data_IF_105978262488
#
_entry.id   IF_105978262488
#
_cell.length_a   1.000
_cell.length_b   1.000
_cell.length_c   1.000
_cell.angle_alpha   90.00
_cell.angle_beta   90.00
_cell.angle_gamma   90.00
#
_symmetry.space_group_name_H-M   'P 1'
#
loop_
_entity.id
_entity.type
_entity.pdbx_description
1 polymer ?
#
# COMPACT_ATOMS: atom_id res chain seq x y z
N UNK A 1 1.26 25.37 39.11
CA UNK A 1 0.68 25.92 38.34
C UNK A 1 0.90 25.14 37.11
N UNK A 2 -0.64 25.40 36.64
CA UNK A 2 -1.14 25.12 35.30
C UNK A 2 0.08 24.60 33.84
N UNK A 3 0.38 24.03 33.79
CA UNK A 3 1.65 23.81 32.40
C UNK A 3 0.75 22.69 31.67
N UNK A 4 0.00 22.28 32.09
CA UNK A 4 -0.34 21.23 31.07
C UNK A 4 -2.10 21.50 30.31
N UNK A 5 -1.63 21.67 28.85
CA UNK A 5 -3.17 21.54 27.66
C UNK A 5 -3.03 22.49 27.18
N UNK A 6 -1.74 22.50 26.65
CA UNK A 6 -1.49 23.72 24.99
C UNK A 6 -0.93 22.33 23.71
N UNK A 7 -1.46 21.15 23.82
CA UNK A 7 -0.22 20.61 22.80
C UNK A 7 -1.29 20.08 22.14
N UNK A 8 -2.48 20.44 21.83
CA UNK A 8 -3.47 19.64 20.70
C UNK A 8 -3.90 21.53 19.70
N UNK A 9 -3.61 22.70 19.99
CA UNK A 9 -3.73 23.50 18.97
C UNK A 9 -3.14 23.86 17.40
N UNK A 10 -1.91 23.60 17.46
CA UNK A 10 -1.21 23.67 16.42
C UNK A 10 -1.40 22.63 14.99
N UNK A 11 -1.55 22.10 14.96
CA UNK A 11 -1.57 20.80 13.89
C UNK A 11 -2.93 20.99 12.74
N UNK A 12 -1.59 21.93 12.03
CA UNK A 12 -2.83 22.24 10.73
C UNK A 12 -2.47 21.18 9.71
N UNK A 13 -3.41 20.16 9.10
CA UNK A 13 -2.57 19.36 8.05
C UNK A 13 -2.53 19.99 6.74
N UNK A 14 -3.31 21.22 5.84
CA UNK A 14 -2.66 21.68 4.82
C UNK A 14 -1.30 21.87 5.20
N UNK A 15 -0.70 22.45 6.25
CA UNK A 15 0.46 22.53 6.42
C UNK A 15 1.50 21.57 6.71
N UNK A 16 0.79 20.35 6.80
CA UNK A 16 1.62 19.35 6.76
C UNK A 16 1.89 18.66 4.94
N UNK A 17 0.80 18.74 4.01
CA UNK A 17 0.94 18.83 3.33
C UNK A 17 1.45 19.35 2.26
N UNK A 18 1.59 20.79 2.60
CA UNK A 18 2.42 21.99 1.80
C UNK A 18 3.72 21.24 1.53
N UNK A 19 4.40 21.18 3.16
CA UNK A 19 5.61 21.16 3.78
C UNK A 19 6.06 19.70 3.15
N UNK A 20 5.72 18.84 2.94
CA UNK A 20 6.34 17.81 2.02
C UNK A 20 5.71 17.62 0.64
N UNK A 21 4.88 18.75 0.14
CA UNK A 21 4.93 19.15 -1.42
C UNK A 21 6.42 19.88 -1.93
N UNK A 22 6.64 20.42 -0.99
CA UNK A 22 7.79 21.23 -1.28
C UNK A 22 9.01 19.76 -0.92
N UNK A 23 8.94 19.15 -0.80
CA UNK A 23 9.94 18.16 -0.69
C UNK A 23 10.93 17.96 0.60
N UNK A 24 10.21 19.18 2.06
CA UNK A 24 10.94 19.22 3.37
C UNK A 24 10.02 17.67 3.99
N UNK A 25 11.01 17.29 4.81
CA UNK A 25 11.33 16.16 6.22
C UNK A 25 10.01 16.92 7.29
N UNK A 26 9.03 16.35 7.72
CA UNK A 26 8.31 17.14 9.09
C UNK A 26 9.14 16.70 10.39
N UNK A 27 8.85 17.87 10.98
CA UNK A 27 10.07 17.99 12.22
C UNK A 27 9.06 16.53 13.18
N UNK A 28 9.82 15.92 13.97
CA UNK A 28 9.18 14.46 14.68
C UNK A 28 8.63 14.70 15.56
N UNK A 29 8.18 15.85 15.87
CA UNK A 29 6.64 16.05 16.71
C UNK A 29 5.25 15.85 16.09
N UNK A 30 5.49 16.67 14.70
CA UNK A 30 4.74 17.23 13.98
C UNK A 30 3.97 15.73 13.26
N UNK A 31 5.26 14.95 12.90
CA UNK A 31 5.45 13.33 12.25
C UNK A 31 4.62 12.65 13.38
N UNK A 32 4.99 12.77 14.64
CA UNK A 32 4.06 11.48 15.53
C UNK A 32 3.06 12.01 15.80
N UNK A 33 2.91 13.31 15.94
CA UNK A 33 0.77 13.81 15.81
C UNK A 33 0.13 13.31 14.49
N UNK A 34 0.62 13.68 12.72
CA UNK A 34 0.26 12.87 12.04
C UNK A 34 -0.10 10.87 12.06
N UNK A 35 0.89 10.70 12.70
CA UNK A 35 0.98 9.25 12.54
C UNK A 35 0.20 8.41 13.66
N UNK A 36 -0.26 9.19 15.06
CA UNK A 36 -1.25 9.03 16.17
C UNK A 36 -2.56 9.10 15.57
N UNK A 37 -2.97 10.55 15.15
CA UNK A 37 -3.90 10.65 13.84
C UNK A 37 -4.57 9.98 12.92
N UNK A 38 -3.36 8.83 11.99
CA UNK A 38 -3.80 8.43 11.35
C UNK A 38 -4.01 6.84 12.06
N UNK A 39 -3.45 6.31 13.47
CA UNK A 39 -3.79 5.47 13.89
C UNK A 39 -5.03 5.34 14.54
N UNK A 40 -5.67 5.98 14.69
CA UNK A 40 -7.07 6.56 14.94
C UNK A 40 -8.28 5.48 14.19
N UNK A 41 -8.08 6.36 12.62
CA UNK A 41 -8.70 6.02 11.19
C UNK A 41 -8.52 4.09 11.51
N UNK A 42 -7.13 3.83 11.43
CA UNK A 42 -6.52 2.89 11.26
C UNK A 42 -6.98 1.72 12.32
N UNK A 43 -7.41 2.66 13.58
CA UNK A 43 -8.33 0.94 14.15
C UNK A 43 -9.88 1.09 13.60
N UNK A 44 -10.85 2.19 13.27
CA UNK A 44 -11.91 1.84 12.91
C UNK A 44 -11.86 1.03 11.38
N UNK A 45 -10.52 0.73 10.67
CA UNK A 45 -10.92 -0.16 9.43
C UNK A 45 -10.74 -1.61 9.68
N UNK A 46 -11.63 -2.47 8.88
CA UNK A 46 -11.41 -3.72 8.46
C UNK A 46 -10.18 -4.18 8.16
N UNK A 47 -9.93 -5.66 8.11
CA UNK A 47 -8.47 -6.21 7.43
C UNK A 47 -8.70 -6.10 6.13
N UNK A 48 -10.23 -6.39 5.79
CA UNK A 48 -10.17 -5.99 4.04
C UNK A 48 -11.24 -5.06 3.85
N UNK A 49 -10.96 -3.87 2.97
CA UNK A 49 -11.85 -2.74 2.78
C UNK A 49 -13.07 -2.59 1.95
N UNK A 50 -14.01 -2.44 2.22
CA UNK A 50 -15.04 -2.73 0.77
C UNK A 50 -15.12 -1.34 0.60
N UNK A 51 -15.18 -0.92 -1.00
CA UNK A 51 -14.97 0.13 -1.78
C UNK A 51 -15.62 0.02 -2.74
N UNK A 52 -15.80 1.00 -3.38
CA UNK A 52 -17.13 1.74 -4.29
C UNK A 52 -16.35 2.43 -5.63
N UNK A 53 -16.17 1.82 -6.79
CA UNK A 53 -16.04 2.82 -7.94
C UNK A 53 -16.51 3.87 -7.77
N UNK A 54 -16.00 5.24 -8.72
CA UNK A 54 -14.96 4.94 -9.61
C UNK A 54 -13.85 5.45 -8.64
N UNK A 55 -12.64 3.91 -8.69
CA UNK A 55 -11.28 4.41 -8.21
C UNK A 55 -9.93 4.18 -8.88
N UNK A 56 -9.17 5.12 -7.83
CA UNK A 56 -7.57 4.70 -8.99
C UNK A 56 -6.79 3.56 -8.30
N UNK A 57 -6.30 2.57 -8.50
CA UNK A 57 -5.76 1.47 -7.96
C UNK A 57 -3.83 1.64 -8.20
N UNK A 58 -3.42 1.57 -7.16
CA UNK A 58 -2.02 2.45 -7.43
C UNK A 58 -1.47 1.10 -6.93
N UNK A 59 0.17 1.00 -7.62
CA UNK A 59 0.96 -0.28 -7.04
C UNK A 59 2.47 0.63 -6.03
N UNK A 60 3.06 -0.58 -6.33
CA UNK A 60 4.40 0.06 -5.20
C UNK A 60 4.87 2.05 -5.35
N UNK A 61 5.22 2.20 -4.26
CA UNK A 61 6.18 3.83 -4.59
C UNK A 61 7.47 3.85 -4.25
N UNK A 62 7.86 3.18 -2.92
CA UNK A 62 9.14 2.59 -2.53
C UNK A 62 10.04 4.32 -2.47
N UNK A 63 8.85 4.88 -1.65
CA UNK A 63 9.63 6.12 -1.42
C UNK A 63 10.17 7.32 -2.83
N UNK A 64 9.60 7.07 -3.97
CA UNK A 64 9.56 7.29 -4.77
C UNK A 64 8.80 9.16 -5.08
N UNK A 65 8.66 9.89 -4.06
CA UNK A 65 7.94 10.81 -3.72
C UNK A 65 7.73 12.36 -4.91
N UNK A 66 8.73 12.05 -5.83
CA UNK A 66 8.24 13.54 -6.85
C UNK A 66 7.26 12.71 -7.93
N UNK A 67 7.82 10.85 -8.41
CA UNK A 67 7.17 9.90 -9.08
C UNK A 67 5.45 10.27 -8.64
N UNK A 68 5.38 9.72 -7.32
CA UNK A 68 4.26 9.98 -6.93
C UNK A 68 3.28 11.16 -7.37
N UNK A 69 3.86 12.45 -7.11
CA UNK A 69 2.98 13.69 -7.37
C UNK A 69 2.60 13.73 -8.94
N UNK A 70 4.13 13.08 -9.53
CA UNK A 70 3.38 12.66 -11.45
C UNK A 70 2.19 11.67 -11.61
N UNK A 71 2.25 11.08 -10.33
CA UNK A 71 1.36 9.84 -10.33
C UNK A 71 0.07 11.05 -10.40
N UNK A 72 -0.05 10.94 -9.34
CA UNK A 72 -1.35 12.37 -9.12
C UNK A 72 -1.85 12.90 -10.22
N UNK A 73 -0.81 13.90 -10.94
CA UNK A 73 -1.19 14.43 -12.24
C UNK A 73 -1.73 13.31 -13.43
N UNK A 74 -1.13 12.38 -13.51
CA UNK A 74 -1.48 11.71 -14.62
C UNK A 74 -2.97 10.93 -14.31
N UNK A 75 -3.06 11.25 -13.27
CA UNK A 75 -4.20 10.00 -12.68
C UNK A 75 -5.67 11.21 -12.65
N UNK A 76 -5.31 12.10 -12.27
CA UNK A 76 -6.29 13.40 -12.30
C UNK A 76 -6.68 13.67 -13.28
N UNK A 77 -6.13 13.69 -14.43
CA UNK A 77 -6.71 14.08 -15.68
C UNK A 77 -6.88 15.90 -15.40
N UNK A 78 -6.50 16.68 -14.79
CA UNK A 78 -6.62 17.82 -14.32
C UNK A 78 -8.08 18.23 -13.33
N UNK A 79 -8.19 17.06 -12.87
CA UNK A 79 -8.98 17.30 -11.81
C UNK A 79 -8.76 17.58 -10.64
N UNK A 80 -9.18 18.13 -9.86
CA UNK A 80 -9.01 18.13 -8.27
C UNK A 80 -8.69 17.09 -7.58
N UNK A 81 -7.74 16.49 -6.76
CA UNK A 81 -7.61 15.09 -6.36
C UNK A 81 -8.18 14.94 -5.70
N UNK A 82 -9.18 15.87 -4.80
CA UNK A 82 -10.19 14.98 -3.93
C UNK A 82 -11.14 14.80 -4.65
N UNK A 83 -11.51 15.06 -6.03
CA UNK A 83 -12.53 14.34 -6.90
C UNK A 83 -12.23 13.00 -6.95
N UNK A 84 -11.33 12.60 -6.71
CA UNK A 84 -11.18 10.77 -7.37
C UNK A 84 -10.42 10.15 -5.77
N UNK A 85 -10.98 8.94 -6.12
CA UNK A 85 -10.78 7.76 -4.89
C UNK A 85 -9.43 6.93 -5.16
N UNK A 86 -8.52 6.77 -4.52
CA UNK A 86 -7.21 6.03 -4.37
C UNK A 86 -7.04 4.91 -3.45
N UNK A 87 -7.02 3.80 -4.19
CA UNK A 87 -6.56 2.56 -3.73
C UNK A 87 -5.16 2.08 -3.76
N UNK A 88 -4.21 2.65 -2.48
CA UNK A 88 -2.52 1.96 -2.58
C UNK A 88 -2.21 1.02 -2.27
N UNK A 89 -1.87 -0.31 -3.02
CA UNK A 89 -1.63 -1.83 -2.57
C UNK A 89 -0.17 -1.99 -1.52
N UNK A 90 0.24 -1.09 -0.83
CA UNK A 90 1.58 -1.18 -0.26
C UNK A 90 2.83 -0.91 -0.74
N UNK A 91 3.98 -0.79 0.03
CA UNK A 91 5.03 -0.77 -0.04
C UNK A 91 5.16 0.46 -0.51
N UNK A 92 5.14 1.77 0.31
CA UNK A 92 5.24 2.79 0.17
C UNK A 92 7.03 2.87 0.70
N UNK A 93 7.59 2.36 1.25
CA UNK A 93 9.10 2.96 2.14
C UNK A 93 9.93 1.94 1.41
N UNK A 94 11.48 2.08 1.62
CA UNK A 94 12.50 1.57 1.23
C UNK A 94 13.14 1.81 -0.53
N UNK A 95 13.98 1.38 -0.74
CA UNK A 95 14.51 1.70 -2.01
C UNK A 95 14.69 3.10 -2.60
N UNK A 96 13.77 3.99 -2.61
CA UNK A 96 13.54 5.56 -3.30
C UNK A 96 14.44 6.15 -1.67
N UNK A 97 14.84 7.81 -2.22
CA UNK A 97 15.31 8.33 -1.19
C UNK A 97 14.29 9.36 -0.28
N UNK A 98 12.99 9.43 -0.40
CA UNK A 98 11.87 9.89 0.63
C UNK A 98 10.68 9.15 0.96
N UNK A 99 11.06 7.95 1.21
CA UNK A 99 10.27 6.86 2.14
C UNK A 99 9.51 7.66 3.44
N UNK A 100 9.93 8.16 4.35
CA UNK A 100 9.32 8.91 5.11
C UNK A 100 8.18 9.95 5.07
N UNK A 101 9.12 10.98 3.83
CA UNK A 101 7.97 12.05 2.91
C UNK A 101 6.61 11.51 1.44
N UNK A 102 7.18 10.14 1.10
CA UNK A 102 6.20 9.69 0.55
C UNK A 102 4.93 9.00 1.75
N UNK A 103 5.29 7.94 2.64
CA UNK A 103 4.12 7.62 3.42
C UNK A 103 3.54 8.76 4.29
N UNK A 104 4.21 9.79 4.72
CA UNK A 104 3.52 10.80 5.43
C UNK A 104 2.49 11.20 4.80
N UNK A 105 3.35 11.96 3.31
CA UNK A 105 1.89 12.70 2.25
C UNK A 105 0.96 11.86 1.61
N UNK A 106 0.71 10.50 1.72
CA UNK A 106 0.06 9.46 1.80
C UNK A 106 -1.18 9.54 3.14
N UNK A 107 -0.32 9.53 4.64
CA UNK A 107 -1.16 9.54 5.22
C UNK A 107 -1.62 10.82 5.62
N UNK A 108 -1.03 11.77 4.90
CA UNK A 108 -1.87 12.99 5.41
C UNK A 108 -3.20 13.85 4.62
N UNK A 109 -2.82 13.41 3.25
CA UNK A 109 -4.20 12.72 2.17
C UNK A 109 -4.96 12.16 3.14
N UNK A 110 -5.00 10.82 3.52
CA UNK A 110 -5.82 10.17 3.81
C UNK A 110 -7.04 10.74 5.14
N UNK A 111 -6.04 11.28 6.01
CA UNK A 111 -6.74 12.56 6.98
C UNK A 111 -7.34 13.59 6.59
N UNK A 112 -7.40 14.21 5.46
CA UNK A 112 -7.56 15.67 4.74
C UNK A 112 -8.69 14.76 4.06
N UNK A 113 -9.03 13.61 3.38
CA UNK A 113 -9.61 13.11 2.47
C UNK A 113 -9.83 11.83 2.46
N UNK A 114 -10.43 11.60 3.58
CA UNK A 114 -10.86 10.01 4.76
C UNK A 114 -11.36 8.58 3.57
N UNK A 115 -12.44 9.64 3.16
CA UNK A 115 -13.16 8.38 1.75
C UNK A 115 -12.83 8.64 0.82
N UNK A 116 -11.61 8.83 0.47
CA UNK A 116 -10.84 8.98 -0.57
C UNK A 116 -9.44 8.80 -0.79
N UNK A 117 -9.10 8.12 0.23
CA UNK A 117 -7.46 7.14 0.22
C UNK A 117 -7.23 6.44 0.50
N UNK A 118 -7.21 5.30 0.16
CA UNK A 118 -6.93 3.98 1.17
C UNK A 118 -5.55 3.23 0.68
N UNK A 119 -5.08 2.78 1.62
CA UNK A 119 -4.06 1.98 2.13
C UNK A 119 -3.51 0.51 2.64
N UNK A 120 -3.69 -0.17 1.63
CA UNK A 120 -3.06 -1.37 2.31
C UNK A 120 -1.32 -1.75 2.49
N UNK A 121 -1.23 -3.05 3.49
CA UNK A 121 0.04 -3.53 3.64
C UNK A 121 0.72 -3.84 2.69
N UNK A 122 1.75 -3.56 2.55
CA UNK A 122 2.65 -4.23 1.90
C UNK A 122 3.94 -4.68 2.16
N UNK A 123 4.60 -6.40 2.01
CA UNK A 123 5.88 -6.39 2.70
C UNK A 123 6.91 -5.29 2.88
N UNK A 124 7.10 -4.23 2.59
CA UNK A 124 8.33 -3.18 3.38
C UNK A 124 7.83 -2.52 4.49
N UNK A 125 6.05 -2.91 4.49
CA UNK A 125 5.48 -2.42 5.60
C UNK A 125 5.74 -3.27 7.30
N UNK A 126 7.09 -3.19 7.48
CA UNK A 126 7.62 -4.73 8.19
C UNK A 126 8.69 -4.64 8.67
N UNK A 127 9.57 -4.46 9.94
CA UNK A 127 10.66 -4.17 10.93
C UNK A 127 11.69 -5.18 10.01
N UNK A 128 11.28 -6.35 9.65
CA UNK A 128 12.66 -7.06 8.89
C UNK A 128 12.95 -7.00 7.37
N UNK A 129 12.21 -6.63 6.39
CA UNK A 129 12.46 -6.00 5.54
C UNK A 129 12.64 -4.32 5.48
N UNK A 130 12.49 -3.59 5.99
CA UNK A 130 12.29 -1.76 6.04
C UNK A 130 13.46 -1.51 6.91
N UNK A 131 13.97 -2.30 7.39
CA UNK A 131 15.32 -2.31 8.77
C UNK A 131 16.44 -2.65 7.61
N UNK A 132 16.19 -3.11 6.51
CA UNK A 132 17.21 -3.21 5.30
C UNK A 132 17.57 -2.64 4.28
N UNK A 133 16.55 -1.78 3.89
CA UNK A 133 16.41 -1.74 2.48
C UNK A 133 16.11 -0.19 2.67
N UNK A 134 16.89 0.83 3.52
CA UNK A 134 16.63 1.93 3.26
C UNK A 134 15.64 2.77 4.29
N UNK A 135 14.58 2.58 4.85
CA UNK A 135 14.11 2.87 5.56
C UNK A 135 14.00 3.59 7.01
N UNK A 136 14.67 2.53 7.36
CA UNK A 136 15.59 2.87 8.67
C UNK A 136 16.89 3.62 8.85
N UNK A 137 17.77 3.55 8.01
CA UNK A 137 18.76 4.58 7.88
C UNK A 137 18.12 6.00 7.41
N UNK A 138 17.21 6.23 6.81
CA UNK A 138 16.85 7.41 6.46
C UNK A 138 15.92 8.15 7.51
N UNK A 139 14.99 7.37 8.67
CA UNK A 139 15.09 8.09 10.24
C UNK A 139 15.85 7.80 10.99
N UNK A 140 16.80 7.13 10.52
CA UNK A 140 18.13 7.55 11.77
C UNK A 140 18.59 9.32 11.11
N UNK A 141 19.19 8.81 9.96
CA UNK A 141 19.37 10.20 9.31
C UNK A 141 18.80 11.67 9.50
N UNK A 142 16.85 11.64 9.86
CA UNK A 142 16.47 13.02 9.71
C UNK A 142 16.13 13.11 11.17
N UNK A 143 16.37 11.82 11.78
CA UNK A 143 15.90 12.08 13.86
C UNK A 143 17.05 11.57 14.43
N UNK A 144 17.91 11.84 14.20
CA UNK A 144 18.96 10.61 14.94
C UNK A 144 18.86 9.20 16.05
N UNK A 145 17.89 9.05 16.00
CA UNK A 145 17.26 7.60 16.31
C UNK A 145 16.72 7.13 15.90
N UNK A 146 15.91 5.42 16.52
CA UNK A 146 15.25 4.40 15.77
C UNK A 146 13.91 4.68 16.53
N UNK A 147 13.44 5.94 17.14
CA UNK A 147 12.16 5.77 17.95
C UNK A 147 10.94 5.95 16.53
N UNK A 148 11.46 6.93 15.90
CA UNK A 148 10.61 7.33 14.57
C UNK A 148 10.69 5.73 13.73
N UNK A 149 11.47 5.81 13.17
CA UNK A 149 11.09 3.98 12.85
C UNK A 149 10.52 2.92 13.50
N UNK A 150 10.88 2.74 14.80
CA UNK A 150 9.96 2.13 15.67
C UNK A 150 8.09 2.56 15.54
N UNK A 151 8.16 3.95 15.92
CA UNK A 151 6.73 4.16 15.77
C UNK A 151 5.82 4.03 14.54
N UNK A 152 6.63 4.26 13.55
CA UNK A 152 5.87 3.77 11.75
C UNK A 152 5.85 2.27 11.77
N UNK A 153 6.62 1.51 12.22
CA UNK A 153 6.16 0.25 12.34
C UNK A 153 5.06 -0.44 13.11
N UNK A 154 5.43 0.68 13.90
CA UNK A 154 3.73 0.12 14.67
C UNK A 154 2.35 0.73 14.32
N UNK A 155 2.52 1.92 12.98
CA UNK A 155 1.28 2.34 12.77
C UNK A 155 1.48 1.07 11.08
N UNK A 156 2.30 0.97 10.63
CA UNK A 156 2.44 -0.33 9.50
C UNK A 156 1.84 -1.99 10.00
N UNK A 157 2.10 -2.12 11.34
CA UNK A 157 0.99 -3.27 11.93
C UNK A 157 -0.95 -2.86 11.95
N UNK A 158 -0.87 -2.13 11.61
CA UNK A 158 -2.35 -1.50 11.24
C UNK A 158 -2.88 -1.70 10.47
N UNK A 159 -2.11 -1.65 9.08
CA UNK A 159 -3.06 -1.14 7.79
C UNK A 159 -3.75 -2.60 7.47
N UNK A 160 -4.86 -2.36 6.91
CA UNK A 160 -5.57 -2.79 6.26
C UNK A 160 -4.78 -3.67 4.91
N UNK A 161 -5.26 -5.05 5.23
CA UNK A 161 -4.67 -6.34 4.52
C UNK A 161 -5.05 -6.70 3.18
N UNK A 162 -6.30 -6.39 2.91
CA UNK A 162 -6.91 -6.36 1.07
C UNK A 162 -8.03 -5.45 0.94
N UNK A 163 -8.82 -5.03 0.45
CA UNK A 163 -10.07 -4.78 -0.22
C UNK A 163 -10.21 -5.43 -1.46
N UNK A 164 -11.96 -4.73 -1.20
CA UNK A 164 -12.63 -5.55 -2.47
C UNK A 164 -13.71 -4.44 -3.03
N UNK A 165 -13.24 -4.04 -4.41
CA UNK A 165 -13.58 -3.56 -4.90
C UNK A 165 -15.34 -3.13 -6.25
N UNK A 166 -16.58 -2.71 -5.77
CA UNK A 166 -17.65 -3.03 -6.09
C UNK A 166 -18.03 -4.48 -5.97
N UNK A 167 -17.61 -5.62 -5.09
CA UNK A 167 -17.96 -6.76 -4.71
C UNK A 167 -17.42 -7.49 -5.85
N UNK A 168 -16.12 -7.03 -6.83
CA UNK A 168 -15.65 -7.68 -8.51
C UNK A 168 -14.19 -8.03 -8.08
N UNK A 169 -13.71 -6.90 -7.76
CA UNK A 169 -12.02 -6.73 -7.57
C UNK A 169 -11.54 -6.83 -6.25
N UNK A 170 -11.44 -8.21 -6.34
CA UNK A 170 -10.26 -8.28 -5.18
C UNK A 170 -8.91 -7.91 -5.52
N UNK A 171 -8.25 -6.67 -4.38
CA UNK A 171 -6.81 -6.12 -4.49
C UNK A 171 -6.30 -6.53 -3.06
N UNK A 172 -5.25 -6.88 -3.32
CA UNK A 172 -4.19 -7.20 -2.40
C UNK A 172 -2.44 -6.89 -2.94
N UNK A 173 -1.16 -6.68 -1.54
CA UNK A 173 -0.36 -6.42 -2.41
C UNK A 173 0.52 -7.35 -3.07
N UNK A 174 1.00 -8.87 -2.63
CA UNK A 174 1.64 -9.58 -3.36
C UNK A 174 0.60 -10.97 -3.78
N UNK A 175 -0.22 -11.47 -3.11
CA UNK A 175 -1.04 -12.29 -3.80
C UNK A 175 -2.13 -13.16 -3.14
N UNK A 176 -2.21 -14.68 -3.31
CA UNK A 176 -2.80 -15.67 -2.82
C UNK A 176 -2.44 -16.18 -1.56
N UNK A 177 -3.40 -17.10 -0.59
CA UNK A 177 -2.39 -18.11 0.33
C UNK A 177 -3.63 -19.08 -0.23
N UNK A 178 -2.85 -20.61 0.17
CA UNK A 178 -3.63 -21.75 0.47
C UNK A 178 -4.27 -21.66 1.66
N UNK A 179 -4.15 -21.20 2.66
CA UNK A 179 -5.18 -21.00 4.01
C UNK A 179 -6.44 -20.23 3.82
N UNK A 180 -6.58 -19.08 2.93
CA UNK A 180 -7.51 -17.89 2.62
C UNK A 180 -8.54 -18.82 1.03
N UNK A 181 -9.00 -19.67 1.17
CA UNK A 181 -9.83 -19.82 -0.33
C UNK A 181 -10.96 -18.70 0.09
N UNK A 182 -11.64 -18.31 1.42
CA UNK A 182 -12.40 -17.38 1.47
C UNK A 182 -11.63 -15.64 2.12
N UNK A 183 -12.85 -15.13 1.41
CA UNK A 183 -11.28 -13.43 1.69
C UNK A 183 -12.48 -13.11 3.34
N UNK A 184 -13.63 -13.73 3.57
CA UNK A 184 -14.04 -14.05 5.40
C UNK A 184 -12.88 -14.55 6.25
N UNK A 185 -12.29 -15.14 5.83
CA UNK A 185 -11.07 -15.80 6.71
C UNK A 185 -10.26 -14.54 6.92
N UNK A 186 -9.65 -13.36 6.26
CA UNK A 186 -9.18 -12.17 6.19
C UNK A 186 -9.75 -11.22 7.69
N UNK A 187 -10.58 -11.20 7.38
CA UNK A 187 -10.85 -10.31 8.52
C UNK A 187 -10.95 -11.13 9.83
N UNK A 188 -11.03 -12.37 10.04
CA UNK A 188 -10.88 -13.31 11.52
C UNK A 188 -9.31 -12.96 11.95
N UNK A 189 -8.39 -12.71 10.92
CA UNK A 189 -6.39 -12.50 11.48
C UNK A 189 -6.82 -11.13 12.12
N UNK A 190 -5.29 -11.56 13.31
CA UNK A 190 -5.07 -10.34 13.94
C UNK A 190 -3.87 -9.51 13.02
N UNK A 191 -4.15 -8.37 12.19
CA UNK A 191 -3.12 -7.87 11.41
C UNK A 191 -2.23 -6.93 12.54
N UNK A 192 -2.66 -6.75 13.82
CA UNK A 192 -2.42 -6.14 14.68
C UNK A 192 -0.38 -6.43 15.31
N UNK A 193 0.31 -7.06 14.07
CA UNK A 193 1.25 -7.95 14.15
C UNK A 193 2.40 -7.59 13.27
N UNK A 194 3.80 -7.66 13.89
CA UNK A 194 4.61 -8.11 12.54
C UNK A 194 4.50 -9.10 11.74
N UNK A 195 4.40 -8.96 10.25
CA UNK A 195 4.56 -9.96 9.71
C UNK A 195 5.14 -11.16 10.11
N UNK A 196 4.23 -12.04 10.15
CA UNK A 196 5.47 -13.56 10.37
C UNK A 196 5.83 -13.72 9.14
N UNK A 197 6.92 -15.14 9.71
CA UNK A 197 7.58 -15.37 8.28
C UNK A 197 6.91 -16.42 7.50
N UNK A 198 5.82 -16.43 7.99
CA UNK A 198 4.52 -17.99 6.90
C UNK A 198 3.17 -17.74 7.87
N UNK A 199 2.44 -18.49 6.80
CA UNK A 199 1.02 -17.96 7.04
C UNK A 199 0.24 -16.57 6.24
N UNK A 200 -0.93 -16.52 6.84
CA UNK A 200 -2.11 -15.63 5.59
C UNK A 200 -1.54 -14.07 5.63
N UNK A 201 -0.95 -13.91 6.17
CA UNK A 201 -0.44 -12.44 6.53
C UNK A 201 1.13 -12.58 6.15
N UNK A 202 1.40 -13.30 6.13
CA UNK A 202 3.00 -13.42 5.20
C UNK A 202 2.24 -13.30 3.96
N UNK A 203 1.86 -14.98 3.07
CA UNK A 203 0.94 -15.04 1.97
C UNK A 203 0.43 -13.49 1.49
N UNK A 204 -0.08 -12.94 1.68
CA UNK A 204 -1.33 -11.78 0.78
C UNK A 204 -0.01 -10.51 0.67
N UNK A 205 1.03 -10.53 1.65
CA UNK A 205 2.46 -9.64 1.00
C UNK A 205 3.10 -9.99 0.33
N UNK A 206 3.42 -11.72 0.08
CA UNK A 206 4.91 -12.21 -0.45
C UNK A 206 4.28 -13.36 -1.62
N UNK A 207 3.52 -13.51 -1.76
CA UNK A 207 2.76 -14.38 -2.92
C UNK A 207 3.14 -13.79 -4.46
N UNK A 208 3.34 -14.65 -5.29
CA UNK A 208 3.62 -14.17 -6.76
C UNK A 208 2.77 -15.29 -7.74
N UNK A 209 2.11 -14.66 -8.65
CA UNK A 209 1.74 -14.95 -9.47
C UNK A 209 2.83 -16.07 -10.34
N UNK A 210 2.65 -17.20 -11.06
CA UNK A 210 3.02 -17.97 -11.78
C UNK A 210 2.71 -18.90 -12.67
N UNK A 211 3.24 -19.46 -14.01
CA UNK A 211 2.82 -20.85 -14.81
C UNK A 211 2.74 -22.05 -14.06
N UNK A 212 2.15 -22.23 -12.61
CA UNK A 212 2.15 -23.61 -12.13
C UNK A 212 0.90 -24.10 -12.05
N UNK A 213 0.50 -25.04 -11.50
CA UNK A 213 -0.63 -25.92 -12.05
C UNK A 213 -1.25 -25.83 -10.19
N UNK A 214 -0.18 -25.73 -8.98
CA UNK A 214 -0.08 -26.11 -7.57
C UNK A 214 0.52 -25.04 -7.08
N UNK A 215 0.00 -25.07 -5.56
CA UNK A 215 0.69 -24.17 -4.93
C UNK A 215 2.66 -24.50 -4.81
N UNK A 216 3.22 -23.52 -5.08
CA UNK A 216 4.47 -23.94 -4.92
C UNK A 216 5.60 -23.02 -3.84
N UNK A 217 6.07 -23.29 -3.13
CA UNK A 217 7.10 -22.29 -2.69
C UNK A 217 7.77 -21.27 -3.18
N UNK A 218 7.69 -20.22 -2.47
CA UNK A 218 8.05 -18.77 -3.25
C UNK A 218 9.95 -18.84 -3.25
N UNK A 219 10.76 -18.62 -3.92
CA UNK A 219 12.04 -18.84 -3.62
C UNK A 219 12.09 -17.32 -3.36
N UNK A 220 11.40 -16.26 -3.20
CA UNK A 220 11.84 -15.31 -1.99
C UNK A 220 11.87 -15.72 -0.51
N UNK A 221 11.36 -16.69 -0.02
CA UNK A 221 11.53 -17.59 0.83
C UNK A 221 10.56 -17.10 2.29
N UNK A 222 9.44 -16.68 1.46
CA UNK A 222 7.86 -16.47 2.09
C UNK A 222 7.10 -16.02 0.72
N UNK A 223 6.02 -16.53 1.56
CA UNK A 223 4.47 -16.99 0.47
C UNK A 223 4.72 -17.58 -0.16
N UNK A 224 3.69 -17.51 -1.38
CA UNK A 224 3.50 -19.25 -2.82
C UNK A 224 3.68 -18.41 -3.65
N UNK A 225 4.12 -19.53 -4.84
CA UNK A 225 3.91 -19.27 -5.94
C UNK A 225 2.20 -19.70 -6.45
N UNK A 226 1.71 -19.40 -6.82
CA UNK A 226 -0.17 -20.00 -7.56
C UNK A 226 -0.02 -19.40 -8.99
N UNK A 227 -0.67 -20.55 -9.78
CA UNK A 227 -1.00 -20.37 -11.05
C UNK A 227 -2.57 -19.98 -11.32
N UNK A 228 -2.91 -20.12 -12.43
CA UNK A 228 -4.25 -19.52 -13.13
C UNK A 228 -5.58 -20.63 -12.08
N UNK A 229 -5.19 -22.48 -11.99
CA UNK A 229 -6.22 -22.85 -11.08
C UNK A 229 -6.84 -22.48 -9.88
N UNK A 230 -5.44 -21.64 -9.25
CA UNK A 230 -5.69 -21.29 -7.94
C UNK A 230 -6.54 -19.71 -7.89
N UNK A 231 -6.33 -18.94 -8.79
CA UNK A 231 -7.01 -17.44 -9.37
C UNK A 231 -8.29 -18.16 -9.80
N UNK A 232 -8.42 -19.00 -10.19
CA UNK A 232 -9.99 -19.31 -10.82
C UNK A 232 -11.13 -19.89 -9.96
N UNK A 233 -10.40 -20.60 -8.94
CA UNK A 233 -10.72 -21.17 -7.79
C UNK A 233 -11.17 -20.17 -6.72
N UNK A 234 -10.06 -19.47 -6.35
CA UNK A 234 -9.99 -18.49 -5.58
C UNK A 234 -11.62 -17.03 -6.21
N UNK A 235 -11.45 -16.71 -7.27
CA UNK A 235 -12.75 -15.97 -7.81
C UNK A 235 -13.82 -16.56 -7.92
N UNK A 236 -14.01 -18.26 -8.20
CA UNK A 236 -15.21 -18.50 -8.25
C UNK A 236 -15.91 -18.94 -6.77
N UNK A 237 -14.84 -18.72 -5.76
CA UNK A 237 -15.35 -19.06 -4.36
C UNK A 237 -16.25 -17.87 -3.94
N UNK A 238 -15.40 -16.82 -4.27
CA UNK A 238 -15.78 -15.36 -3.88
C UNK A 238 -16.47 -14.50 -4.57
N UNK A 239 -17.39 -15.13 -5.75
CA UNK A 239 -18.17 -14.31 -6.63
C UNK A 239 -17.63 -12.94 -7.08
N UNK A 240 -15.87 -13.14 -7.21
CA UNK A 240 -15.27 -12.39 -8.14
C UNK A 240 -14.84 -12.08 -9.41
N UNK A 241 -14.72 -11.29 -10.51
CA UNK A 241 -13.92 -11.07 -11.78
C UNK A 241 -12.59 -10.87 -11.34
N UNK A 242 -11.51 -10.30 -11.03
CA UNK A 242 -10.74 -10.17 -11.11
C UNK A 242 -10.05 -9.98 -9.74
N UNK A 243 -8.56 -10.55 -9.65
CA UNK A 243 -7.40 -10.04 -8.93
C UNK A 243 -6.54 -9.06 -9.33
N UNK A 244 -6.05 -7.92 -8.45
CA UNK A 244 -5.27 -6.63 -8.61
C UNK A 244 -4.40 -7.19 -7.33
N UNK A 245 -3.11 -6.97 -7.88
CA UNK A 245 -1.77 -6.76 -6.98
C UNK A 245 -0.77 -6.04 -7.56
N UNK A 246 0.40 -6.10 -6.68
CA UNK A 246 1.51 -5.48 -7.07
C UNK A 246 2.66 -6.14 -6.83
N UNK A 247 3.63 -5.74 -5.70
CA UNK A 247 5.06 -6.78 -5.61
C UNK A 247 5.93 -6.93 -6.39
N UNK A 248 5.45 -6.78 -7.96
CA UNK A 248 6.28 -7.62 -8.98
C UNK A 248 6.71 -6.20 -10.14
N UNK A 249 7.75 -5.79 -10.07
CA UNK A 249 8.36 -4.78 -11.00
C UNK A 249 8.20 -5.55 -12.58
N UNK A 250 6.92 -4.60 -13.05
CA UNK A 250 6.66 -5.00 -14.57
C UNK A 250 7.16 -4.02 -15.49
N UNK A 251 7.56 -4.53 -16.69
CA UNK A 251 8.67 -3.27 -17.43
C UNK A 251 7.73 -1.81 -17.95
N UNK A 252 6.37 -2.49 -18.33
CA UNK A 252 5.53 -1.54 -18.56
C UNK A 252 4.49 -0.95 -17.48
N UNK A 253 4.99 -1.05 -16.31
CA UNK A 253 3.77 -0.87 -15.30
C UNK A 253 3.13 -1.57 -15.25
N UNK A 254 2.69 -2.78 -15.79
CA UNK A 254 1.80 -3.75 -15.20
C UNK A 254 1.83 -4.92 -16.23
N UNK A 255 1.42 -6.02 -15.77
CA UNK A 255 0.96 -7.47 -16.15
C UNK A 255 0.48 -8.32 -15.95
N UNK A 256 -0.22 -9.00 -17.06
CA UNK A 256 -1.47 -9.41 -16.81
C UNK A 256 -1.21 -10.76 -17.03
N UNK A 257 -2.01 -11.63 -16.58
CA UNK A 257 -2.11 -12.80 -16.43
C UNK A 257 -3.41 -13.94 -15.92
N UNK A 258 -3.24 -14.94 -16.61
CA UNK A 258 -4.47 -16.11 -16.83
C UNK A 258 -5.73 -15.20 -17.30
N UNK A 259 -5.60 -14.75 -18.89
CA UNK A 259 -6.58 -14.38 -19.63
C UNK A 259 -7.83 -13.23 -18.89
N UNK A 260 -6.28 -12.50 -17.94
CA UNK A 260 -7.20 -11.01 -17.81
C UNK A 260 -7.63 -11.06 -16.04
N UNK A 261 -7.30 -12.53 -15.67
CA UNK A 261 -8.02 -12.65 -14.12
C UNK A 261 -6.91 -12.47 -13.26
N UNK A 262 -6.17 -11.86 -13.17
CA UNK A 262 -5.16 -11.31 -12.61
C UNK A 262 -4.16 -10.35 -12.81
N UNK A 263 -4.06 -9.04 -12.48
CA UNK A 263 -3.41 -7.90 -12.91
C UNK A 263 -2.16 -7.39 -12.43
N UNK A 264 -1.00 -7.77 -12.23
CA UNK A 264 -0.27 -6.38 -11.30
C UNK A 264 -0.16 -5.41 -11.99
N UNK A 265 0.32 -4.33 -11.02
CA UNK A 265 0.33 -2.57 -12.10
C UNK A 265 0.92 -2.57 -10.60
N UNK A 266 2.24 -1.26 -11.10
CA UNK A 266 3.62 -1.05 -10.93
C UNK A 266 3.07 0.26 -10.67
N UNK A 267 3.65 0.83 -10.08
CA UNK A 267 3.32 2.49 -9.90
C UNK A 267 5.06 3.45 -9.39
N UNK A 268 6.03 2.52 -9.28
CA UNK A 268 7.40 3.72 -9.08
C UNK A 268 7.93 3.34 -10.57
N UNK A 269 8.07 4.32 -11.17
CA UNK A 269 9.08 4.72 -12.78
C UNK A 269 10.51 4.24 -12.52
N UNK A 270 11.06 3.88 -13.34
CA UNK A 270 12.28 3.96 -12.93
C UNK A 270 13.14 3.15 -12.16
N UNK A 271 12.49 2.20 -11.42
CA UNK A 271 12.16 2.09 -9.97
C UNK A 271 14.17 1.93 -9.67
N UNK A 272 14.30 2.24 -8.51
CA UNK A 272 15.61 1.98 -7.56
C UNK A 272 16.13 3.35 -8.55
N UNK A 273 15.84 4.26 -9.65
CA UNK A 273 16.24 4.91 -10.46
C UNK A 273 17.46 4.32 -11.62
N UNK A 274 16.96 3.29 -11.77
CA UNK A 274 18.04 2.54 -12.70
C UNK A 274 17.54 1.26 -13.66
N UNK A 275 16.12 0.64 -13.06
CA UNK A 275 15.35 -0.45 -13.71
C UNK A 275 14.75 0.24 -15.11
N UNK A 276 14.41 1.40 -15.76
CA UNK A 276 14.12 1.74 -16.83
C UNK A 276 12.70 1.63 -17.13
N UNK A 277 12.13 1.21 -16.05
CA UNK A 277 10.19 0.59 -16.28
C UNK A 277 9.44 1.73 -16.42
N UNK A 278 8.59 1.38 -16.68
CA UNK A 278 7.12 2.58 -16.75
C UNK A 278 6.66 2.39 -15.90
N UNK A 279 5.83 3.14 -15.22
CA UNK A 279 4.81 2.96 -14.23
C UNK A 279 3.42 3.19 -14.76
N UNK A 280 2.30 2.70 -14.24
CA UNK A 280 0.61 2.08 -14.39
C UNK A 280 -0.14 2.44 -13.03
N UNK A 281 -1.12 3.18 -12.89
CA UNK A 281 -1.97 3.40 -12.19
C UNK A 281 -3.22 2.29 -13.42
N UNK A 282 -4.36 1.64 -12.36
CA UNK A 282 -5.31 1.25 -12.72
C UNK A 282 -6.90 2.05 -12.76
N UNK A 283 -7.12 2.74 -13.32
CA UNK A 283 -8.60 3.25 -13.05
C UNK A 283 -9.98 2.49 -13.57
N UNK A 284 -10.27 2.15 -12.54
CA UNK A 284 -12.10 1.08 -12.66
C UNK A 284 -13.24 1.95 -12.20
N UNK A 285 -13.63 1.56 -13.02
CA UNK A 285 -15.42 1.90 -13.08
C UNK A 285 -16.38 1.07 -13.51
N UNK A 286 -17.04 0.47 -12.65
CA UNK A 286 -18.47 -0.28 -13.47
C UNK A 286 -18.10 -1.52 -13.99
N UNK A 287 -17.00 -2.22 -13.52
CA UNK A 287 -16.86 -3.85 -14.20
C UNK A 287 -15.29 -3.03 -15.47
N UNK A 288 -15.36 -1.84 -15.72
CA UNK A 288 -14.75 -1.81 -16.58
C UNK A 288 -13.05 -1.20 -16.19
N UNK A 289 -11.82 -1.39 -16.86
CA UNK A 289 -10.24 -0.96 -16.20
C UNK A 289 -10.06 0.21 -16.96
N UNK A 290 -9.12 1.03 -17.05
CA UNK A 290 -8.19 1.88 -18.13
C UNK A 290 -7.07 1.35 -17.17
N UNK A 291 -5.61 1.12 -17.40
CA UNK A 291 -4.32 1.86 -17.43
C UNK A 291 -3.80 3.15 -18.07
N UNK A 292 -3.55 3.87 -16.91
CA UNK A 292 -3.07 4.95 -17.14
C UNK A 292 -1.16 4.91 -17.01
#
# INVERSE_FOLDING_TARGET
>A
KNENLTFMSDFDIDTVISTLRDGNFLPEKTLITLMMKFMEVLYTESNVLELTSPIIICGDIHGQLYDLFQLFDAACEGQPIENKKFLFMGDYVDRGRFSIETFAYLVALKLKYKDHFYLLRGNHECRQVNQMYGFYHETQFYYGHAGVWSFCNEVFDLLPMAAVVDGEVFSVHGGLSPEIPLIEKISTINRQQELPPKGPLCDLCWSDPETTRTWCKNQRGAGYLFGEPQVTEFLHLNNLKLVTRSHQLAQDGYAKFFNDKLITVWSAPNYMYRSGNKATVMAYERGEYRLI
#
